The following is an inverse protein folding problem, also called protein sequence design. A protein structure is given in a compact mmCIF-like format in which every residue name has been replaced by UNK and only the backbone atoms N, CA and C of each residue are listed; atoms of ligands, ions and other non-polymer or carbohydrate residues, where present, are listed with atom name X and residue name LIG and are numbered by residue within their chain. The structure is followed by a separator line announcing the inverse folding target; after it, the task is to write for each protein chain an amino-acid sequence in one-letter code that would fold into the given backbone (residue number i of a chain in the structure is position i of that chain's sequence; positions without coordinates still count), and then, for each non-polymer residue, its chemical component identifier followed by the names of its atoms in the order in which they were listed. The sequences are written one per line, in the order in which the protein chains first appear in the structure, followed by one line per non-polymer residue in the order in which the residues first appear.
data_IF_756626568716
#
_entry.id   IF_756626568716
#
_cell.length_a   1.000
_cell.length_b   1.000
_cell.length_c   1.000
_cell.angle_alpha   90.00
_cell.angle_beta   90.00
_cell.angle_gamma   90.00
#
_symmetry.space_group_name_H-M   'P 1'
#
loop_
_entity.id
_entity.type
_entity.pdbx_description
1 polymer ?
#
# COMPACT_ATOMS: atom_id res chain seq x y z
N UNK A 1 31.17 7.56 19.40
CA UNK A 1 30.58 6.70 19.58
C UNK A 1 29.08 6.86 19.43
N UNK A 2 28.62 7.49 20.80
CA UNK A 2 26.75 7.59 21.05
C UNK A 2 26.30 8.28 20.01
N UNK A 3 27.07 9.55 19.59
CA UNK A 3 26.42 10.28 18.66
C UNK A 3 26.27 9.68 17.40
N UNK A 4 26.61 8.76 16.57
CA UNK A 4 26.37 7.68 15.61
C UNK A 4 24.65 7.24 15.77
N UNK A 5 24.80 6.78 16.71
CA UNK A 5 23.58 6.10 17.30
C UNK A 5 22.34 6.82 17.61
N UNK A 6 22.67 8.24 18.18
CA UNK A 6 21.22 8.99 17.92
C UNK A 6 20.56 9.30 16.81
N UNK A 7 22.46 9.14 15.57
CA UNK A 7 21.63 9.25 14.13
C UNK A 7 20.59 7.90 13.14
N UNK A 8 21.42 6.99 13.91
CA UNK A 8 20.77 5.83 13.53
C UNK A 8 19.56 5.74 14.03
N UNK A 9 19.01 5.50 14.73
CA UNK A 9 17.75 6.06 16.07
C UNK A 9 16.72 7.11 14.82
N UNK A 10 17.08 8.05 15.04
CA UNK A 10 16.11 9.36 14.01
C UNK A 10 16.15 8.74 12.63
N UNK A 11 16.72 7.87 11.89
CA UNK A 11 16.79 7.37 10.78
C UNK A 11 16.04 6.02 10.54
N UNK A 12 16.24 5.25 11.88
CA UNK A 12 14.74 4.27 11.35
C UNK A 12 14.01 4.66 11.77
N UNK A 13 13.26 5.75 12.99
CA UNK A 13 12.27 6.01 12.41
C UNK A 13 11.62 6.80 11.76
N UNK A 14 12.66 7.97 10.84
CA UNK A 14 12.24 7.85 9.19
C UNK A 14 11.83 7.03 8.32
N UNK A 15 12.68 6.17 8.32
CA UNK A 15 12.70 4.81 7.61
C UNK A 15 10.87 3.75 7.66
N UNK A 16 10.66 4.19 9.23
CA UNK A 16 9.22 3.48 9.83
C UNK A 16 8.48 4.33 9.17
N UNK A 17 8.28 5.64 9.70
CA UNK A 17 7.34 6.57 9.10
C UNK A 17 7.32 6.22 7.54
N UNK A 18 7.74 6.44 6.54
CA UNK A 18 8.17 6.37 5.25
C UNK A 18 7.76 4.66 4.54
N UNK A 19 7.67 4.06 5.35
CA UNK A 19 6.97 2.16 4.94
C UNK A 19 5.50 2.67 5.21
N UNK A 20 5.23 2.42 6.83
CA UNK A 20 3.50 3.51 6.74
C UNK A 20 3.41 4.57 5.79
N UNK A 21 3.94 5.32 5.05
CA UNK A 21 3.37 6.70 4.45
C UNK A 21 2.83 5.25 2.92
N UNK A 22 4.24 4.25 2.79
CA UNK A 22 4.11 3.67 1.49
C UNK A 22 3.05 2.80 1.27
N UNK A 23 2.41 1.95 2.53
CA UNK A 23 1.34 1.31 2.53
C UNK A 23 0.15 2.39 2.25
N UNK A 24 -0.33 3.19 2.93
CA UNK A 24 -1.51 4.29 2.22
C UNK A 24 -1.12 4.55 1.30
N UNK A 25 -0.30 4.57 0.58
CA UNK A 25 -0.37 5.12 -0.63
C UNK A 25 -0.69 3.72 -1.60
N UNK A 26 -0.21 2.91 -1.18
CA UNK A 26 -0.29 1.91 -1.89
C UNK A 26 -1.52 1.08 -1.87
N UNK A 27 -2.68 1.29 -1.12
CA UNK A 27 -3.86 1.09 -0.17
C UNK A 27 -4.28 1.99 -1.72
N UNK A 28 -4.55 3.56 -1.41
CA UNK A 28 -5.27 4.02 -2.32
C UNK A 28 -4.89 3.70 -4.24
N UNK A 29 -3.65 3.21 -4.28
CA UNK A 29 -3.63 2.84 -5.79
C UNK A 29 -3.94 1.46 -6.13
N UNK A 30 -4.52 0.70 -4.92
CA UNK A 30 -5.10 -0.71 -5.19
C UNK A 30 -6.89 -0.09 -5.35
N UNK A 31 -7.53 0.87 -4.78
CA UNK A 31 -8.62 1.63 -4.87
C UNK A 31 -8.88 1.63 -6.42
N UNK A 32 -7.88 2.74 -6.60
CA UNK A 32 -8.09 3.08 -8.16
C UNK A 32 -8.49 2.39 -9.49
N UNK A 33 -7.34 1.12 -8.96
CA UNK A 33 -7.40 0.08 -9.93
C UNK A 33 -8.77 -1.41 -9.63
N UNK A 34 -9.24 -0.77 -9.02
CA UNK A 34 -10.99 -1.58 -8.62
C UNK A 34 -11.79 -1.00 -9.65
N UNK A 35 -11.33 0.70 -9.98
CA UNK A 35 -12.97 1.13 -10.96
C UNK A 35 -12.05 1.29 -12.45
N UNK A 36 -10.86 0.87 -12.43
CA UNK A 36 -10.17 1.27 -13.18
C UNK A 36 -11.04 0.35 -14.61
N UNK A 37 -11.91 1.19 -15.98
CA UNK A 37 -12.52 0.80 -17.00
C UNK A 37 -11.08 0.91 -17.84
N UNK A 38 -11.41 -0.29 -18.66
CA UNK A 38 -10.43 -0.42 -19.97
C UNK A 38 -10.01 -1.89 -20.15
N UNK A 39 -10.52 -2.34 -19.10
CA UNK A 39 -10.12 -4.16 -19.66
C UNK A 39 -11.28 -4.94 -20.14
N UNK A 40 -10.66 -4.98 -21.59
CA UNK A 40 -11.45 -5.85 -22.05
C UNK A 40 -11.00 -7.12 -22.18
N UNK A 41 -11.86 -7.26 -20.64
CA UNK A 41 -12.08 -8.89 -19.58
C UNK A 41 -14.14 -9.43 -19.78
N UNK A 42 -13.72 -10.89 -19.87
CA UNK A 42 -15.14 -11.48 -19.60
C UNK A 42 -15.59 -10.51 -18.03
N UNK A 43 -16.88 -10.55 -18.17
CA UNK A 43 -17.47 -10.03 -16.91
C UNK A 43 -17.13 -10.75 -15.46
N UNK A 44 -16.74 -12.23 -15.45
CA UNK A 44 -16.41 -12.53 -14.16
C UNK A 44 -15.22 -12.27 -13.89
N UNK A 45 -14.32 -12.27 -14.82
CA UNK A 45 -12.95 -11.81 -14.84
C UNK A 45 -12.90 -10.19 -14.13
N UNK A 46 -13.57 -9.41 -14.50
CA UNK A 46 -13.68 -8.32 -14.24
C UNK A 46 -13.67 -7.75 -12.42
N UNK A 47 -15.12 -8.83 -12.49
CA UNK A 47 -15.65 -8.84 -11.05
C UNK A 47 -14.64 -9.61 -9.66
N UNK A 48 -13.65 -10.56 -10.17
CA UNK A 48 -12.78 -11.27 -9.62
C UNK A 48 -11.52 -10.16 -9.25
N UNK A 49 -11.39 -9.15 -10.53
CA UNK A 49 -10.29 -8.46 -10.17
C UNK A 49 -10.60 -6.99 -9.34
N UNK A 50 -11.57 -6.81 -9.46
CA UNK A 50 -12.24 -5.98 -8.49
C UNK A 50 -11.91 -6.26 -7.05
N UNK A 51 -12.88 -7.75 -7.06
CA UNK A 51 -13.10 -8.20 -5.50
C UNK A 51 -11.06 -8.60 -4.81
N UNK A 52 -10.20 -8.90 -5.84
CA UNK A 52 -8.61 -9.03 -5.65
C UNK A 52 -8.22 -7.69 -5.49
N UNK A 53 -8.37 -6.66 -6.10
CA UNK A 53 -8.29 -4.98 -6.17
C UNK A 53 -8.21 -5.03 -4.80
N UNK A 54 -9.80 -4.69 -4.32
CA UNK A 54 -10.49 -4.32 -2.82
C UNK A 54 -9.59 -5.22 -1.57
N UNK A 55 -9.45 -6.52 -1.70
CA UNK A 55 -8.57 -7.06 -0.74
C UNK A 55 -7.41 -6.73 -0.41
N UNK A 56 -6.11 -6.56 -1.45
CA UNK A 56 -4.91 -5.81 -1.73
C UNK A 56 -4.97 -4.76 -0.65
N UNK A 57 -6.25 -3.73 -1.43
CA UNK A 57 -6.10 -2.39 -0.72
C UNK A 57 -6.39 -2.58 1.00
N UNK A 58 -7.01 -3.64 1.34
CA UNK A 58 -7.93 -3.62 2.45
C UNK A 58 -6.44 -4.45 3.12
N UNK A 59 -5.77 -5.43 2.77
CA UNK A 59 -3.86 -5.81 3.14
C UNK A 59 -3.69 -4.57 3.33
N UNK A 60 -3.16 -3.63 2.91
CA UNK A 60 -2.11 -2.17 2.75
C UNK A 60 -2.72 -1.63 3.86
N UNK A 61 -4.00 -1.25 4.20
CA UNK A 61 -4.58 -0.27 5.33
C UNK A 61 -4.02 -1.37 6.94
N UNK A 62 -3.59 -2.43 6.86
CA UNK A 62 -3.99 -3.28 7.67
C UNK A 62 -2.64 -3.17 8.08
N UNK A 63 -1.26 -3.13 6.71
CA UNK A 63 0.14 -2.89 7.11
C UNK A 63 0.16 -1.39 7.27
N UNK A 64 -0.56 -0.66 7.08
CA UNK A 64 -0.38 0.91 7.48
C UNK A 64 -0.48 1.16 8.99
N UNK A 65 -1.15 -0.05 9.99
CA UNK A 65 -1.68 0.23 11.10
C UNK A 65 -0.95 0.05 11.91
#
# INVERSE_FOLDING_TARGET
RAKRWSEEVALLKEEMRRVLAYFEYKSAWWMERETAEGHQVSLELAEGLQSYARSQAHLQQDMAS
#
